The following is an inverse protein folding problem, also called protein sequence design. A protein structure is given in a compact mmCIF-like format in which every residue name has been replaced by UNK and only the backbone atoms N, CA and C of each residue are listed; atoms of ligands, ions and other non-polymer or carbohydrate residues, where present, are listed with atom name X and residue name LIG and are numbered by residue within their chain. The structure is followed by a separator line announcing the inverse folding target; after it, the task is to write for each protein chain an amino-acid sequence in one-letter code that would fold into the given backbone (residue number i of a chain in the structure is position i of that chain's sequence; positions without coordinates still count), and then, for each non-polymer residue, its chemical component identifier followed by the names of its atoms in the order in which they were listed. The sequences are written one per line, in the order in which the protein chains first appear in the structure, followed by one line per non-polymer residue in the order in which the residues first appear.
data_IF_304397977216
#
_entry.id   IF_304397977216
#
_cell.length_a   1.000
_cell.length_b   1.000
_cell.length_c   1.000
_cell.angle_alpha   90.00
_cell.angle_beta   90.00
_cell.angle_gamma   90.00
#
_symmetry.space_group_name_H-M   'P 1'
#
loop_
_entity.id
_entity.type
_entity.pdbx_description
1 polymer ?
#
# COMPACT_ATOMS: atom_id res chain seq x y z
N UNK A 1 8.06 5.04 5.44
CA UNK A 1 6.68 4.93 6.53
C UNK A 1 7.22 5.58 8.29
N UNK A 2 6.12 5.95 8.09
CA UNK A 2 6.19 6.86 9.73
C UNK A 2 5.29 6.17 10.51
N UNK A 3 5.10 6.59 12.03
CA UNK A 3 3.89 5.84 12.88
C UNK A 3 2.35 5.87 12.72
N UNK A 4 1.71 5.36 13.65
CA UNK A 4 0.06 5.24 13.23
C UNK A 4 -0.65 6.90 13.03
N UNK A 5 0.06 7.94 13.82
CA UNK A 5 -0.54 9.02 13.29
C UNK A 5 0.65 9.60 12.58
N UNK A 6 0.18 10.10 11.75
CA UNK A 6 0.75 11.45 10.93
C UNK A 6 1.55 12.70 11.60
N UNK A 7 2.47 12.99 11.64
CA UNK A 7 3.27 14.41 12.52
C UNK A 7 2.59 15.15 11.76
N UNK A 8 2.14 15.17 10.29
CA UNK A 8 2.03 16.48 9.39
C UNK A 8 0.19 16.71 9.67
N UNK A 9 -0.34 15.69 9.61
CA UNK A 9 -1.51 15.86 8.93
C UNK A 9 -2.60 15.37 10.51
N UNK A 10 -1.95 14.83 11.53
CA UNK A 10 -2.43 14.02 12.66
C UNK A 10 -3.54 13.11 12.35
N UNK A 11 -3.88 12.32 11.13
CA UNK A 11 -4.35 11.59 10.45
C UNK A 11 -4.10 9.75 10.81
N UNK A 12 -4.44 9.04 11.45
CA UNK A 12 -4.69 7.68 11.92
C UNK A 12 -4.57 6.76 11.00
N UNK A 13 -3.95 6.22 10.85
CA UNK A 13 -3.74 4.60 10.12
C UNK A 13 -3.02 3.30 10.14
N UNK A 14 -4.15 2.33 9.70
CA UNK A 14 -3.81 1.21 10.26
C UNK A 14 -1.96 0.32 9.42
N UNK A 15 -1.35 -0.33 10.08
CA UNK A 15 -0.25 -0.47 10.01
C UNK A 15 -0.03 -1.36 8.59
N UNK A 16 -1.56 -2.48 8.11
CA UNK A 16 -1.51 -2.52 6.77
C UNK A 16 -2.01 -1.91 5.74
N UNK A 17 -2.37 -0.66 6.10
CA UNK A 17 -2.64 0.81 5.18
C UNK A 17 -1.20 1.29 5.10
N UNK A 18 -0.21 1.90 5.93
CA UNK A 18 0.45 2.37 5.96
C UNK A 18 1.73 1.60 4.97
N UNK A 19 1.93 0.38 5.04
CA UNK A 19 2.65 -0.62 4.84
C UNK A 19 2.30 -1.23 3.37
N UNK A 20 1.32 -1.20 3.17
CA UNK A 20 0.66 -1.56 1.94
C UNK A 20 0.78 0.26 0.78
N UNK A 21 0.34 1.01 1.27
CA UNK A 21 1.00 2.73 0.92
C UNK A 21 2.59 2.93 0.52
N UNK A 22 3.05 2.01 1.44
CA UNK A 22 4.84 2.56 1.48
C UNK A 22 5.76 1.65 0.55
N UNK A 23 5.15 0.68 0.00
CA UNK A 23 5.75 -0.32 -0.78
C UNK A 23 6.30 -0.14 -2.12
N UNK A 24 5.39 0.79 -2.98
CA UNK A 24 5.87 1.17 -4.36
C UNK A 24 6.61 2.24 -4.70
N UNK A 25 8.03 1.62 -5.38
CA UNK A 25 8.98 2.12 -4.79
C UNK A 25 10.36 2.13 -3.37
N UNK A 26 10.96 2.89 -3.08
CA UNK A 26 11.95 2.48 -2.34
C UNK A 26 11.36 2.33 -0.58
N UNK A 27 11.34 1.28 0.03
CA UNK A 27 10.30 1.01 1.12
C UNK A 27 11.89 1.37 2.01
N UNK A 28 11.46 2.34 3.41
CA UNK A 28 11.95 2.99 4.35
C UNK A 28 11.16 3.12 5.34
N UNK A 29 11.78 3.04 6.59
CA UNK A 29 11.13 3.26 7.89
C UNK A 29 11.74 4.40 8.97
N UNK A 30 10.77 5.17 9.09
CA UNK A 30 10.84 6.65 10.19
C UNK A 30 9.99 6.20 11.53
N UNK A 31 10.07 5.52 11.66
CA UNK A 31 9.25 4.81 12.71
C UNK A 31 10.00 4.08 14.37
N UNK A 32 9.48 4.66 15.20
CA UNK A 32 10.01 3.98 16.28
C UNK A 32 9.55 2.60 16.87
N UNK A 33 10.33 1.85 16.24
CA UNK A 33 9.98 0.03 16.39
C UNK A 33 10.24 -0.70 17.95
N UNK A 34 10.94 0.24 18.82
CA UNK A 34 10.97 -0.45 20.42
C UNK A 34 9.57 -0.82 21.02
N UNK A 35 8.82 0.69 20.97
CA UNK A 35 7.39 0.39 21.59
C UNK A 35 6.24 -1.03 21.09
N UNK A 36 7.26 -1.79 19.97
CA UNK A 36 5.71 -2.54 19.66
C UNK A 36 5.66 -3.66 19.48
N UNK A 37 4.54 -4.49 20.04
CA UNK A 37 3.92 -5.86 20.09
C UNK A 37 4.83 -6.76 19.19
N UNK A 38 5.09 -7.95 19.38
CA UNK A 38 5.50 -8.99 18.98
C UNK A 38 4.75 -9.24 17.57
N UNK A 39 2.87 -9.28 17.60
CA UNK A 39 2.32 -9.67 16.61
C UNK A 39 2.26 -7.93 15.41
N UNK A 40 3.16 -6.85 15.61
CA UNK A 40 3.27 -5.80 14.98
C UNK A 40 4.60 -5.83 14.25
N UNK A 41 5.94 -6.48 14.82
CA UNK A 41 7.16 -6.67 14.76
C UNK A 41 6.59 -7.80 13.29
N UNK A 42 6.24 -8.89 13.39
CA UNK A 42 6.05 -10.21 12.66
C UNK A 42 4.87 -9.72 11.60
N UNK A 43 4.11 -8.75 11.88
CA UNK A 43 3.47 -8.06 10.75
C UNK A 43 4.23 -7.59 9.70
N UNK A 44 5.38 -6.69 10.43
CA UNK A 44 6.81 -5.59 9.45
C UNK A 44 7.56 -6.42 9.02
N UNK A 45 7.93 -7.81 10.03
CA UNK A 45 8.37 -9.00 9.08
C UNK A 45 8.00 -9.48 7.29
N UNK A 46 6.78 -9.77 7.46
CA UNK A 46 6.04 -10.27 6.37
C UNK A 46 6.18 -9.18 5.10
N UNK A 47 5.96 -8.46 5.57
CA UNK A 47 5.52 -7.21 4.86
C UNK A 47 7.18 -6.96 4.10
N UNK A 48 8.11 -7.32 4.94
CA UNK A 48 9.51 -6.59 4.49
C UNK A 48 10.00 -7.67 3.62
N UNK A 49 9.86 -9.04 4.27
CA UNK A 49 9.59 -10.21 3.19
C UNK A 49 9.49 -9.74 1.82
N UNK A 50 8.01 -10.30 1.95
CA UNK A 50 7.36 -9.18 0.15
C UNK A 50 8.05 -8.47 -0.13
N UNK A 51 8.30 -7.49 0.45
CA UNK A 51 9.07 -6.40 -0.34
C UNK A 51 10.16 -6.64 -1.30
N UNK A 52 11.15 -7.16 -0.39
CA UNK A 52 12.46 -7.80 -0.68
C UNK A 52 11.81 -9.29 -1.56
N UNK A 53 10.97 -9.77 -1.59
CA UNK A 53 10.63 -11.03 -3.13
C UNK A 53 10.51 -10.27 -4.37
N UNK A 54 9.57 -9.35 -4.24
CA UNK A 54 9.07 -8.34 -5.13
C UNK A 54 9.53 -6.77 -5.93
N UNK A 55 11.05 -6.44 -4.83
CA UNK A 55 11.52 -5.30 -5.26
C UNK A 55 11.84 -4.98 -6.86
N UNK A 56 12.31 -6.18 -7.49
CA UNK A 56 12.87 -5.94 -8.67
C UNK A 56 11.63 -5.50 -10.00
N UNK A 57 10.21 -6.29 -9.71
CA UNK A 57 8.94 -5.67 -9.81
C UNK A 57 8.60 -4.02 -9.97
N UNK A 58 8.85 -4.01 -8.35
CA UNK A 58 8.19 -2.88 -7.86
C UNK A 58 8.87 -1.64 -8.15
N UNK A 59 10.38 -1.91 -8.66
CA UNK A 59 11.80 -0.56 -8.37
C UNK A 59 11.70 -0.40 -10.59
N UNK A 60 11.19 -1.80 -10.97
CA UNK A 60 11.47 -1.52 -12.70
C UNK A 60 10.14 -1.51 -13.25
N UNK A 61 8.67 -2.30 -12.82
CA UNK A 61 7.79 -2.53 -14.10
C UNK A 61 6.93 -0.94 -14.26
N UNK A 62 5.89 -0.80 -15.03
CA UNK A 62 5.33 -0.13 -15.57
C UNK A 62 4.32 0.60 -14.59
N UNK A 63 4.44 1.85 -14.39
CA UNK A 63 3.18 2.24 -13.17
C UNK A 63 1.45 2.23 -13.88
N UNK A 64 0.65 1.94 -12.93
CA UNK A 64 -0.61 2.09 -13.03
C UNK A 64 -1.32 3.20 -12.02
N UNK A 65 -2.15 3.96 -12.80
CA UNK A 65 -3.17 4.64 -11.20
C UNK A 65 -4.08 5.23 -12.24
N UNK A 66 -5.28 4.61 -10.95
CA UNK A 66 -6.77 5.04 -11.67
C UNK A 66 -7.34 5.19 -10.62
N UNK A 67 -8.07 6.21 -10.42
CA UNK A 67 -9.44 6.64 -9.46
C UNK A 67 -10.59 5.74 -10.21
N UNK A 68 -11.25 4.76 -8.98
CA UNK A 68 -12.50 4.02 -9.39
C UNK A 68 -13.25 4.12 -8.38
N UNK A 69 -14.40 3.97 -9.16
CA UNK A 69 -15.91 3.77 -8.09
C UNK A 69 -16.39 5.49 -8.63
N UNK A 70 -16.81 6.45 -7.56
CA UNK A 70 -16.86 7.95 -7.38
C UNK A 70 -15.43 8.66 -7.02
N UNK A 71 -14.65 7.93 -6.74
CA UNK A 71 -13.33 8.57 -6.84
C UNK A 71 -13.34 8.19 -5.22
N UNK A 72 -13.62 7.51 -4.55
CA UNK A 72 -13.69 7.06 -2.65
C UNK A 72 -12.58 6.07 -2.75
N UNK A 73 -12.18 4.99 -4.34
CA UNK A 73 -11.38 4.21 -4.26
C UNK A 73 -10.61 4.46 -5.22
N UNK A 74 -8.84 4.28 -4.76
CA UNK A 74 -7.85 4.22 -5.45
C UNK A 74 -7.31 3.40 -6.11
N UNK A 75 -6.86 2.23 -6.92
CA UNK A 75 -6.27 1.99 -7.92
C UNK A 75 -4.60 2.09 -8.34
N UNK A 76 -4.06 1.51 -7.52
CA UNK A 76 -2.46 2.29 -8.20
C UNK A 76 -1.70 0.65 -7.99
N UNK A 77 -0.40 0.36 -8.88
CA UNK A 77 -0.12 -0.89 -8.94
C UNK A 77 1.13 -0.92 -10.15
N UNK A 78 2.29 -2.05 -10.25
CA UNK A 78 3.27 -1.67 -11.09
C UNK A 78 2.69 -3.22 -11.97
N UNK A 79 3.39 -3.16 -13.08
CA UNK A 79 3.03 -4.30 -14.05
C UNK A 79 4.20 -4.62 -14.56
N UNK A 80 4.83 -5.56 -14.94
CA UNK A 80 6.30 -6.12 -15.82
C UNK A 80 5.69 -5.53 -17.25
N UNK A 81 6.85 -5.57 -17.61
CA UNK A 81 7.26 -4.67 -19.10
C UNK A 81 6.55 -5.92 -20.14
N UNK A 82 7.04 -6.93 -20.00
CA UNK A 82 6.59 -8.14 -20.12
C UNK A 82 5.43 -8.84 -20.18
N UNK A 83 4.21 -7.99 -19.45
CA UNK A 83 3.29 -8.49 -18.72
C UNK A 83 3.04 -9.73 -18.15
N UNK A 84 4.24 -10.16 -17.47
CA UNK A 84 3.78 -11.78 -16.82
C UNK A 84 3.39 -11.66 -15.56
N UNK A 85 3.44 -10.73 -14.89
CA UNK A 85 3.30 -10.19 -13.59
C UNK A 85 2.92 -8.91 -13.44
N UNK A 86 1.95 -8.64 -12.43
CA UNK A 86 1.28 -7.54 -11.77
C UNK A 86 1.08 -7.69 -9.95
N UNK A 87 1.45 -6.28 -9.85
CA UNK A 87 0.74 -6.03 -8.17
C UNK A 87 0.08 -5.19 -8.40
N UNK A 88 -1.13 -4.64 -7.31
CA UNK A 88 -1.85 -3.93 -7.13
C UNK A 88 -2.55 -3.64 -5.72
N UNK A 89 -2.73 -2.69 -4.69
CA UNK A 89 -3.19 -2.12 -4.38
C UNK A 89 -4.63 -1.25 -4.54
N UNK A 90 -5.52 -2.14 -3.89
CA UNK A 90 -6.95 -1.10 -4.38
C UNK A 90 -6.99 -0.85 -2.64
N UNK A 91 -7.15 0.96 -2.82
CA UNK A 91 -7.10 1.65 -1.55
C UNK A 91 -8.62 2.26 -1.54
N UNK A 92 -9.24 2.37 0.00
CA UNK A 92 -10.64 3.08 0.26
C UNK A 92 -10.36 4.33 1.10
N UNK A 93 -10.13 5.29 0.14
CA UNK A 93 -10.12 6.71 1.23
C UNK A 93 -11.09 6.96 1.45
N UNK A 94 -12.12 7.18 1.19
CA UNK A 94 -13.48 7.55 1.58
C UNK A 94 -14.74 7.10 1.80
N UNK A 95 -15.62 6.74 2.94
CA UNK A 95 -16.83 6.11 2.49
C UNK A 95 -17.60 6.38 1.19
N UNK A 96 -17.86 5.48 0.00
CA UNK A 96 -18.91 6.02 -0.98
C UNK A 96 -20.31 6.28 -0.46
N UNK A 97 -20.85 7.04 -0.85
CA UNK A 97 -22.53 7.38 -0.77
C UNK A 97 -23.34 6.07 -1.15
N UNK A 98 -22.90 5.90 -2.36
CA UNK A 98 -22.85 4.33 -3.63
C UNK A 98 -22.21 3.73 -3.35
N UNK A 99 -22.99 1.75 -3.62
CA UNK A 99 -22.41 0.52 -3.27
C UNK A 99 -21.32 0.88 -4.13
N UNK A 100 -20.24 0.65 -5.05
CA UNK A 100 -18.97 0.29 -6.21
C UNK A 100 -19.35 -0.67 -5.83
N UNK A 101 -20.54 -1.74 -6.58
CA UNK A 101 -20.75 -2.75 -7.27
C UNK A 101 -20.61 -3.16 -8.51
N UNK A 102 -19.15 -3.87 -9.38
CA UNK A 102 -19.35 -4.30 -10.51
C UNK A 102 -18.50 -3.04 -11.46
N UNK A 103 -17.49 -2.21 -10.87
CA UNK A 103 -17.09 -1.18 -11.78
C UNK A 103 -15.50 -1.94 -12.28
N UNK A 104 -15.14 -3.20 -11.88
CA UNK A 104 -13.99 -3.58 -12.46
C UNK A 104 -14.24 -4.29 -13.56
N UNK A 105 -14.54 -3.56 -14.84
CA UNK A 105 -14.30 -4.33 -16.14
C UNK A 105 -13.69 -3.56 -16.59
#
# INVERSE_FOLDING_TARGET
MASERSHTTGRVSDLSFRLGTAIWGHLGFEWDLLPLSEAELDALAEWISFYKDNRDLLLDGDLVRRDVADGSLWLHGIVAHDHSRALYQLACLERSPMSPRGMFA
#
